data_IF_254683871132
#
_entry.id   IF_254683871132
#
_cell.length_a   1.000
_cell.length_b   1.000
_cell.length_c   1.000
_cell.angle_alpha   90.00
_cell.angle_beta   90.00
_cell.angle_gamma   90.00
#
_symmetry.space_group_name_H-M   'P 1'
#
loop_
_entity.id
_entity.type
_entity.pdbx_description
1 polymer ?
#
# COMPACT_ATOMS: atom_id res chain seq x y z
N UNK A 1 -9.50 -16.00 -9.59
CA UNK A 1 -10.71 -16.33 -8.48
C UNK A 1 -9.38 -16.63 -7.50
N UNK A 2 -9.73 -15.81 -6.19
CA UNK A 2 -8.51 -15.98 -5.09
C UNK A 2 -8.28 -17.27 -4.44
N UNK A 3 -9.38 -17.90 -4.51
CA UNK A 3 -9.21 -19.13 -4.03
C UNK A 3 -7.76 -20.53 -3.92
N UNK A 4 -7.46 -20.16 -5.24
CA UNK A 4 -6.20 -20.96 -5.45
C UNK A 4 -4.99 -20.49 -5.18
N UNK A 5 -5.00 -19.93 -4.32
CA UNK A 5 -4.03 -19.15 -3.74
C UNK A 5 -4.04 -19.52 -2.04
N UNK A 6 -5.50 -19.67 -1.79
CA UNK A 6 -5.73 -19.90 0.18
C UNK A 6 -5.44 -21.55 -0.20
N UNK A 7 -5.21 -22.29 -0.83
CA UNK A 7 -5.62 -23.79 -0.61
C UNK A 7 -4.38 -24.47 0.35
N UNK A 8 -3.24 -23.54 0.14
CA UNK A 8 -2.47 -24.20 1.26
C UNK A 8 -1.93 -23.30 2.67
N UNK A 9 -3.10 -22.45 3.46
CA UNK A 9 -2.42 -21.76 4.23
C UNK A 9 -3.70 -21.77 5.34
N UNK A 10 -4.37 -22.38 6.67
CA UNK A 10 -4.48 -22.63 7.46
C UNK A 10 -5.18 -21.46 8.01
N UNK A 11 -4.17 -20.43 7.83
CA UNK A 11 -4.49 -19.25 8.43
C UNK A 11 -3.97 -18.01 7.67
N UNK A 12 -4.58 -16.90 7.29
CA UNK A 12 -4.38 -15.72 6.82
C UNK A 12 -4.88 -16.01 5.25
N UNK A 13 -4.72 -15.00 4.39
CA UNK A 13 -5.04 -14.67 2.82
C UNK A 13 -5.00 -13.79 2.26
N UNK A 14 -4.93 -13.80 1.14
CA UNK A 14 -5.01 -13.23 0.16
C UNK A 14 -6.55 -12.65 0.00
N UNK A 15 -6.61 -11.01 0.18
CA UNK A 15 -8.01 -10.24 0.13
C UNK A 15 -7.75 -9.43 -1.14
N UNK A 16 -8.73 -9.95 -1.90
CA UNK A 16 -9.10 -8.78 -3.05
C UNK A 16 -10.10 -8.15 -2.66
N UNK A 17 -9.95 -6.69 -2.74
CA UNK A 17 -11.03 -5.77 -2.70
C UNK A 17 -11.26 -5.07 -3.66
N UNK A 18 -12.18 -5.56 -3.94
CA UNK A 18 -13.18 -4.73 -5.86
C UNK A 18 -13.61 -3.93 -5.51
N UNK A 19 -13.52 -2.86 -6.08
CA UNK A 19 -14.09 -1.30 -6.61
C UNK A 19 -15.61 -1.30 -6.27
N UNK A 20 -16.41 -2.95 -6.27
CA UNK A 20 -17.62 -2.52 -6.14
C UNK A 20 -18.32 -3.20 -4.53
N UNK A 21 -19.14 -2.62 -4.15
CA UNK A 21 -19.94 -2.77 -2.99
C UNK A 21 -20.19 -3.91 -2.26
N UNK A 22 -19.37 -3.65 -0.91
CA UNK A 22 -20.09 -4.10 -0.04
C UNK A 22 -20.34 -3.20 0.80
N UNK A 23 -22.51 -3.31 0.49
CA UNK A 23 -23.13 -2.10 1.50
C UNK A 23 -22.99 -2.24 2.80
N UNK A 24 -22.41 -1.48 3.40
CA UNK A 24 -22.31 -0.80 4.93
C UNK A 24 -23.36 0.66 4.11
N UNK A 25 -24.65 0.63 4.68
CA UNK A 25 -25.44 1.35 4.84
C UNK A 25 -25.28 2.93 4.85
N UNK A 26 -23.86 3.82 4.52
CA UNK A 26 -23.75 5.34 4.36
C UNK A 26 -22.80 5.30 3.34
N UNK A 27 -23.29 5.31 1.91
CA UNK A 27 -22.39 5.43 1.02
C UNK A 27 -23.81 5.83 -0.43
N UNK A 28 -24.11 7.19 -0.43
CA UNK A 28 -24.63 7.07 -1.50
C UNK A 28 -24.86 7.00 -2.36
N UNK A 29 -23.52 6.62 -2.94
CA UNK A 29 -23.03 6.02 -4.80
C UNK A 29 -22.41 4.73 -4.70
N UNK A 30 -22.72 3.69 -3.75
CA UNK A 30 -22.21 2.30 -4.28
C UNK A 30 -20.68 1.85 -4.35
N UNK A 31 -19.77 2.92 -4.87
CA UNK A 31 -18.58 2.79 -5.07
C UNK A 31 -17.32 3.27 -4.17
N UNK A 32 -16.37 2.68 -3.95
CA UNK A 32 -15.64 2.93 -2.98
C UNK A 32 -14.23 4.10 -4.51
N UNK A 33 -14.50 5.02 -3.55
CA UNK A 33 -13.80 6.41 -4.27
C UNK A 33 -12.42 6.13 -4.16
N UNK A 34 -11.43 5.07 -3.32
CA UNK A 34 -10.43 5.15 -2.87
C UNK A 34 -10.06 4.16 -2.01
N UNK A 35 -8.35 4.19 -2.21
CA UNK A 35 -8.32 2.55 -1.22
C UNK A 35 -8.58 2.93 0.13
N UNK A 36 -8.57 3.71 0.90
CA UNK A 36 -9.21 3.62 2.00
C UNK A 36 -10.56 3.43 2.79
N UNK A 37 -11.45 4.23 1.76
CA UNK A 37 -12.86 3.46 1.38
C UNK A 37 -12.98 1.78 1.37
N UNK A 38 -11.87 1.19 0.20
CA UNK A 38 -12.13 -0.66 0.76
C UNK A 38 -11.43 -1.17 1.38
N UNK A 39 -10.63 -0.33 2.26
CA UNK A 39 -10.11 -1.00 3.65
C UNK A 39 -10.79 -1.01 4.68
N UNK A 40 -11.68 0.17 4.98
CA UNK A 40 -12.83 0.06 5.49
C UNK A 40 -13.49 -0.72 5.88
N UNK A 41 -14.06 -1.08 4.70
CA UNK A 41 -14.80 -1.93 4.42
C UNK A 41 -14.52 -3.29 5.21
N UNK A 42 -13.45 -3.83 4.72
CA UNK A 42 -12.22 -5.17 5.40
C UNK A 42 -11.98 -4.79 6.69
N UNK A 43 -12.07 -3.61 7.76
CA UNK A 43 -11.74 -3.61 8.96
C UNK A 43 -11.92 -4.53 10.06
N UNK A 44 -13.18 -5.17 9.95
CA UNK A 44 -13.49 -6.30 11.08
C UNK A 44 -12.48 -7.56 10.67
N UNK A 45 -12.56 -7.61 9.03
CA UNK A 45 -11.67 -8.93 8.89
C UNK A 45 -10.30 -8.83 9.50
N UNK A 46 -9.53 -7.67 9.16
CA UNK A 46 -8.35 -6.97 9.35
C UNK A 46 -8.05 -7.32 11.45
N UNK A 47 -9.15 -6.94 11.88
CA UNK A 47 -9.21 -7.30 13.60
C UNK A 47 -8.76 -8.51 13.38
N UNK A 48 -9.52 -9.54 13.60
CA UNK A 48 -9.66 -11.13 12.94
C UNK A 48 -8.55 -11.84 13.15
N UNK A 49 -8.11 -11.38 12.02
CA UNK A 49 -6.92 -11.66 11.60
C UNK A 49 -5.86 -12.29 12.56
N UNK A 50 -4.94 -13.43 12.68
CA UNK A 50 -3.82 -13.97 13.55
C UNK A 50 -2.68 -13.38 13.36
N UNK A 51 -2.49 -12.70 11.60
CA UNK A 51 -1.16 -12.28 11.72
C UNK A 51 -1.06 -10.88 11.65
N UNK A 52 0.22 -10.62 12.15
CA UNK A 52 0.74 -9.50 12.97
C UNK A 52 0.89 -8.50 12.14
N UNK A 53 1.29 -8.74 10.90
CA UNK A 53 2.00 -8.08 9.60
C UNK A 53 0.80 -8.08 8.56
N UNK A 54 1.10 -6.86 7.89
CA UNK A 54 -0.02 -6.80 6.50
C UNK A 54 0.26 -6.34 5.23
N UNK A 55 0.43 -6.91 4.09
CA UNK A 55 0.86 -6.32 3.06
C UNK A 55 -0.35 -5.65 1.97
N UNK A 56 -0.27 -4.39 1.80
CA UNK A 56 -1.40 -3.65 1.21
C UNK A 56 -0.77 -3.36 -0.16
N UNK A 57 -1.24 -3.65 -1.07
CA UNK A 57 -1.16 -3.85 -2.93
C UNK A 57 -1.77 -3.23 -3.63
N UNK A 58 -1.50 -2.24 -4.62
CA UNK A 58 -2.28 -2.38 -5.96
C UNK A 58 -2.49 -3.44 -7.03
N UNK A 59 -3.36 -3.49 -7.70
CA UNK A 59 -3.76 -4.55 -8.73
C UNK A 59 -3.37 -3.94 -10.11
N UNK A 60 -2.78 -2.86 -10.07
CA UNK A 60 -2.07 -2.74 -11.42
C UNK A 60 -0.57 -2.88 -11.45
N UNK A 61 -0.22 -3.61 -10.69
CA UNK A 61 1.20 -4.08 -10.48
C UNK A 61 1.62 -5.29 -10.66
N UNK A 62 2.05 -5.61 -11.88
CA UNK A 62 2.92 -7.43 -11.70
C UNK A 62 4.48 -7.51 -11.12
N UNK A 63 4.93 -8.02 -10.27
CA UNK A 63 6.17 -8.38 -9.98
C UNK A 63 6.59 -9.49 -9.73
N UNK A 64 7.88 -9.88 -9.84
CA UNK A 64 8.45 -11.36 -9.54
C UNK A 64 9.00 -10.54 -8.03
N UNK A 65 8.15 -9.68 -7.15
CA UNK A 65 8.92 -9.82 -5.83
C UNK A 65 8.88 -10.86 -4.75
N UNK A 66 10.00 -11.15 -3.88
CA UNK A 66 9.45 -12.07 -2.76
C UNK A 66 8.63 -11.60 -1.59
N UNK A 67 7.62 -11.42 -1.00
CA UNK A 67 7.02 -10.88 0.22
C UNK A 67 8.27 -11.08 1.37
N UNK A 68 8.73 -12.37 1.36
CA UNK A 68 9.62 -12.57 2.61
C UNK A 68 10.62 -11.68 2.74
N UNK A 69 11.46 -11.27 1.92
CA UNK A 69 12.47 -10.70 1.25
C UNK A 69 12.37 -9.13 2.56
N UNK A 70 10.93 -8.64 1.67
CA UNK A 70 10.49 -7.40 2.17
C UNK A 70 9.68 -7.76 3.09
N UNK A 71 9.63 -8.34 4.13
CA UNK A 71 9.00 -8.71 5.31
C UNK A 71 10.09 -8.95 6.32
N UNK A 72 11.69 -9.30 6.08
CA UNK A 72 12.57 -9.72 6.55
C UNK A 72 12.98 -8.19 6.47
N UNK A 73 13.59 -7.59 5.71
CA UNK A 73 14.01 -6.23 5.30
C UNK A 73 12.97 -5.28 6.78
N UNK A 74 11.90 -5.10 6.59
CA UNK A 74 11.24 -4.36 7.41
C UNK A 74 11.28 -4.94 8.51
N UNK A 75 11.78 -5.65 9.19
CA UNK A 75 11.66 -6.14 10.35
C UNK A 75 13.30 -5.63 11.29
N UNK A 76 14.29 -6.24 10.33
CA UNK A 76 15.38 -5.78 10.72
C UNK A 76 15.92 -4.06 10.48
N UNK A 77 15.01 -3.63 9.33
CA UNK A 77 15.09 -2.18 9.69
C UNK A 77 14.50 -1.82 10.80
N UNK A 78 13.20 -2.00 11.71
CA UNK A 78 12.24 -1.62 12.49
C UNK A 78 11.51 -0.39 11.57
N UNK A 79 11.17 -0.43 10.30
CA UNK A 79 10.66 0.63 9.96
C UNK A 79 8.68 0.08 10.20
N UNK A 80 8.48 1.36 10.75
CA UNK A 80 7.37 1.27 10.88
C UNK A 80 6.18 0.97 9.20
N UNK A 81 6.82 1.67 8.40
CA UNK A 81 6.37 1.33 7.09
C UNK A 81 7.21 0.97 6.18
N UNK A 82 7.63 -0.03 5.47
CA UNK A 82 7.85 -0.49 3.74
C UNK A 82 7.29 -0.80 2.95
N UNK A 83 7.87 0.87 2.05
CA UNK A 83 7.28 0.82 0.37
C UNK A 83 8.24 0.28 -0.52
N UNK A 84 7.54 -0.42 -1.25
CA UNK A 84 8.28 -1.51 -2.21
C UNK A 84 8.54 -0.17 -3.24
N UNK A 85 9.63 0.02 -4.07
CA UNK A 85 9.74 1.04 -5.00
C UNK A 85 10.98 0.54 -6.33
N UNK A 86 10.73 0.95 -7.17
CA UNK A 86 11.89 0.95 -8.50
C UNK A 86 12.56 1.98 -8.25
N UNK A 87 14.00 2.05 -8.67
CA UNK A 87 15.06 3.07 -8.97
C UNK A 87 14.42 3.51 -10.26
N UNK A 88 14.41 3.19 -11.36
CA UNK A 88 13.86 3.62 -12.70
C UNK A 88 12.19 3.18 -12.71
N UNK A 89 12.00 4.36 -13.33
CA UNK A 89 10.68 4.58 -14.00
C UNK A 89 10.33 3.67 -14.71
N UNK A 90 8.63 3.24 -14.60
CA UNK A 90 8.17 2.14 -14.97
C UNK A 90 7.17 2.36 -15.30
N UNK A 91 5.83 3.08 -14.77
CA UNK A 91 4.74 4.04 -15.14
C UNK A 91 4.71 4.74 -16.20
N UNK A 92 3.48 5.60 -16.70
CA UNK A 92 3.50 6.66 -17.40
C UNK A 92 3.45 8.02 -16.03
N UNK A 93 4.25 8.94 -16.21
CA UNK A 93 4.16 9.99 -15.26
C UNK A 93 3.02 10.55 -14.26
N UNK A 94 2.15 10.88 -15.10
CA UNK A 94 0.97 11.45 -15.15
C UNK A 94 -0.01 10.47 -14.49
N UNK A 95 0.54 9.31 -14.13
CA UNK A 95 -0.09 8.70 -12.89
C UNK A 95 0.74 7.83 -11.60
N UNK A 96 1.62 8.20 -11.65
CA UNK A 96 2.75 7.46 -10.99
C UNK A 96 2.97 8.23 -10.16
N UNK A 97 3.33 7.95 -8.50
CA UNK A 97 3.93 8.41 -7.38
C UNK A 97 5.39 8.35 -6.90
N UNK A 98 6.12 8.95 -6.79
CA UNK A 98 7.59 9.13 -6.97
C UNK A 98 7.70 9.73 -5.24
N UNK A 99 9.18 8.95 -4.40
CA UNK A 99 9.61 9.68 -3.42
C UNK A 99 10.84 10.06 -3.27
N UNK A 100 11.10 10.75 -2.18
CA UNK A 100 11.77 11.88 -2.02
C UNK A 100 12.46 11.42 -0.48
N UNK A 101 13.71 11.24 -0.34
CA UNK A 101 14.23 10.39 0.54
C UNK A 101 15.28 11.72 1.23
N UNK A 102 15.49 11.38 2.95
CA UNK A 102 16.21 12.43 3.46
C UNK A 102 17.59 11.58 3.58
N UNK A 103 18.43 12.03 4.21
CA UNK A 103 19.68 11.97 4.15
C UNK A 103 19.99 10.31 5.06
N UNK A 104 19.51 10.27 6.12
CA UNK A 104 19.05 9.24 6.95
C UNK A 104 18.25 7.80 5.67
N UNK A 105 18.55 8.11 4.87
CA UNK A 105 17.76 6.82 3.48
C UNK A 105 15.48 7.18 3.96
N UNK A 106 15.32 7.40 4.88
CA UNK A 106 13.64 7.61 5.41
C UNK A 106 13.21 8.46 4.26
N UNK A 107 11.72 8.13 3.96
CA UNK A 107 10.62 8.73 2.62
C UNK A 107 10.49 9.87 3.72
N UNK A 108 10.92 10.91 3.03
CA UNK A 108 10.61 12.46 3.81
C UNK A 108 9.53 13.32 2.38
N UNK A 109 9.11 12.71 1.59
CA UNK A 109 8.22 13.36 0.87
C UNK A 109 8.08 12.47 -0.59
N UNK A 110 6.67 13.16 -1.15
CA UNK A 110 5.91 12.07 -1.82
C UNK A 110 5.27 13.17 -3.29
N UNK A 111 6.02 12.54 -4.32
CA UNK A 111 5.60 13.84 -5.32
C UNK A 111 4.33 12.71 -6.55
N UNK A 112 3.35 12.99 -6.63
CA UNK A 112 2.48 12.56 -7.24
C UNK A 112 1.77 13.55 -8.51
N UNK A 113 1.43 12.67 -9.77
CA UNK A 113 1.61 12.65 -11.51
C UNK A 113 2.19 14.13 -11.45
N UNK A 114 3.72 13.91 -11.55
CA UNK A 114 4.66 14.86 -12.43
C UNK A 114 4.52 15.08 -13.74
N UNK A 115 4.95 15.96 -14.23
CA UNK A 115 4.83 16.10 -16.06
C UNK A 115 6.15 15.37 -16.57
N UNK A 116 7.25 14.91 -15.55
CA UNK A 116 8.16 14.02 -16.13
C UNK A 116 8.19 12.90 -15.28
N UNK A 117 8.76 11.49 -15.85
CA UNK A 117 8.88 10.60 -15.22
C UNK A 117 10.76 10.60 -13.64
N UNK A 118 10.74 10.17 -12.92
CA UNK A 118 11.36 10.47 -11.56
C UNK A 118 12.02 9.38 -11.57
N UNK A 119 13.18 9.00 -10.28
CA UNK A 119 13.50 8.12 -9.60
C UNK A 119 12.48 8.06 -8.73
N UNK A 120 12.95 6.69 -8.44
CA UNK A 120 12.35 6.01 -6.76
C UNK A 120 10.81 5.83 -7.08
N UNK A 121 10.21 5.19 -8.05
CA UNK A 121 8.59 5.18 -8.30
C UNK A 121 7.96 4.40 -7.45
N UNK A 122 7.17 4.57 -6.84
CA UNK A 122 5.94 3.48 -5.42
C UNK A 122 5.82 2.16 -6.53
N UNK A 123 5.55 1.27 -6.56
CA UNK A 123 5.14 0.01 -7.07
C UNK A 123 3.56 0.20 -6.12
N UNK A 124 3.14 0.88 -5.51
CA UNK A 124 1.86 0.69 -5.06
C UNK A 124 1.89 -0.43 -3.85
N UNK A 125 2.64 -1.02 -2.85
CA UNK A 125 3.32 -2.41 -2.17
C UNK A 125 3.19 -1.78 -1.22
N UNK A 126 2.99 -2.21 0.42
CA UNK A 126 3.44 -1.55 1.35
C UNK A 126 3.87 -2.76 2.65
N UNK A 127 4.35 -2.69 3.22
CA UNK A 127 4.37 -3.67 4.94
C UNK A 127 4.33 -2.59 5.81
N UNK A 128 3.38 -3.24 6.89
CA UNK A 128 2.97 -2.82 7.78
C UNK A 128 2.42 -3.37 9.27
N UNK A 129 2.95 -3.17 10.42
CA UNK A 129 2.00 -4.36 11.46
C UNK A 129 0.74 -3.64 11.19
N UNK A 130 -0.22 -4.94 11.59
CA UNK A 130 -1.78 -4.60 11.43
C UNK A 130 -2.65 -3.56 11.86
N UNK A 131 -1.74 -3.11 13.77
CA UNK A 131 -2.16 -2.36 14.44
C UNK A 131 -2.01 -1.27 13.78
N UNK A 132 -1.26 -1.06 13.00
CA UNK A 132 -0.91 0.52 12.99
C UNK A 132 -1.63 0.78 11.26
N UNK A 133 -1.83 -0.38 10.51
CA UNK A 133 -3.15 -0.25 9.11
C UNK A 133 -4.42 0.30 10.08
N UNK A 134 -5.12 -0.44 10.79
CA UNK A 134 -6.47 -0.06 11.43
C UNK A 134 -6.37 1.59 11.92
N UNK A 135 -5.06 1.82 12.66
CA UNK A 135 -4.82 3.10 13.38
C UNK A 135 -5.30 4.10 12.08
N UNK A 136 -3.97 3.92 10.73
CA UNK A 136 -4.09 4.64 9.84
C UNK A 136 -5.60 4.95 8.85
N UNK A 137 -6.16 3.52 8.89
CA UNK A 137 -7.60 3.86 8.44
C UNK A 137 -8.21 4.58 9.16
N UNK A 138 -8.66 4.53 11.16
CA UNK A 138 -9.47 5.37 11.55
C UNK A 138 -9.29 7.11 11.05
N UNK A 139 -7.88 7.14 11.15
CA UNK A 139 -7.35 8.87 10.95
C UNK A 139 -7.99 9.69 9.73
N UNK A 140 -7.92 8.53 8.69
CA UNK A 140 -8.08 8.58 6.98
C UNK A 140 -9.35 8.88 7.02
N UNK A 141 -10.54 8.11 8.08
CA UNK A 141 -11.79 8.36 8.05
C UNK A 141 -12.16 9.87 8.84
N UNK A 142 -11.78 9.81 9.70
CA UNK A 142 -11.94 10.94 10.70
C UNK A 142 -11.14 12.37 9.82
N UNK A 143 -10.64 12.54 8.67
CA UNK A 143 -9.71 13.74 7.97
C UNK A 143 -10.50 13.48 6.76
N UNK A 144 -11.20 12.78 6.55
CA UNK A 144 -12.21 12.69 5.09
C UNK A 144 -11.16 11.99 3.73
N UNK A 145 -10.12 11.09 3.99
CA UNK A 145 -9.25 11.06 3.46
C UNK A 145 -9.36 9.93 2.25
N UNK A 146 -9.29 9.88 0.98
CA UNK A 146 -9.58 8.90 0.03
C UNK A 146 -8.30 8.15 -0.44
N UNK A 147 -7.30 9.07 -0.20
CA UNK A 147 -6.73 8.39 -1.08
C UNK A 147 -5.20 8.20 0.13
N UNK A 148 -4.60 6.38 0.39
CA UNK A 148 -3.25 6.37 1.33
C UNK A 148 -2.36 7.10 1.17
N UNK A 149 -1.80 6.93 0.00
CA UNK A 149 -0.37 6.98 -0.38
C UNK A 149 -0.21 8.66 -0.20
N UNK A 150 -1.02 9.36 -0.99
CA UNK A 150 -1.00 10.71 -1.69
C UNK A 150 -1.41 11.77 -0.02
N UNK A 151 -2.83 10.90 0.55
CA UNK A 151 -3.02 11.07 1.86
C UNK A 151 -2.64 11.09 2.86
N UNK A 152 -3.20 9.73 3.69
CA UNK A 152 -2.64 9.43 4.86
C UNK A 152 -1.08 9.40 5.21
N UNK A 153 -0.35 8.29 4.31
CA UNK A 153 1.13 8.39 4.22
C UNK A 153 1.48 9.45 3.96
N UNK A 154 1.36 10.32 3.61
CA UNK A 154 1.65 11.70 3.31
C UNK A 154 2.25 12.66 4.35
N UNK A 155 0.68 12.81 5.04
CA UNK A 155 0.60 13.57 6.27
C UNK A 155 1.79 12.77 7.48
N UNK A 156 1.57 11.20 7.39
CA UNK A 156 3.06 10.54 8.65
C UNK A 156 3.97 10.74 8.62
N UNK A 157 4.67 11.09 7.24
CA UNK A 157 5.95 10.84 7.07
C UNK A 157 6.88 11.29 8.21
N UNK A 158 6.58 12.57 9.15
CA UNK A 158 7.07 13.26 9.41
C UNK A 158 6.88 12.16 10.84
N UNK A 159 6.28 11.66 11.50
CA UNK A 159 5.91 11.06 12.63
C UNK A 159 6.21 9.54 12.32
N UNK A 160 6.21 8.31 11.48
CA UNK A 160 6.46 7.72 11.49
C UNK A 160 7.68 7.13 11.13
N UNK A 161 8.32 6.04 10.73
CA UNK A 161 9.80 5.62 9.99
C UNK A 161 9.43 4.35 8.95
N UNK A 162 9.18 5.27 7.60
CA UNK A 162 9.02 5.13 6.20
C UNK A 162 10.51 5.09 5.32
N UNK A 163 10.52 3.72 5.14
CA UNK A 163 11.67 3.06 4.65
C UNK A 163 11.43 2.52 2.84
N UNK A 164 12.35 2.56 2.07
CA UNK A 164 12.09 2.08 0.71
C UNK A 164 12.86 0.21 0.61
N UNK A 165 11.81 -0.29 0.05
CA UNK A 165 12.57 -1.26 -0.53
C UNK A 165 12.45 -1.19 -1.63
N UNK A 166 13.79 -1.57 -2.40
CA UNK A 166 13.98 -1.52 -4.02
C UNK A 166 14.08 -2.82 -4.63
N UNK A 167 13.48 -2.97 -5.31
CA UNK A 167 12.66 -4.09 -5.99
C UNK A 167 13.50 -3.76 -7.63
N UNK A 168 14.61 -4.61 -7.56
CA UNK A 168 15.66 -5.11 -8.61
C UNK A 168 14.78 -5.90 -10.07
N UNK A 169 13.86 -6.10 -9.79
CA UNK A 169 13.40 -7.94 -10.56
C UNK A 169 12.40 -7.18 -11.38
N UNK A 170 11.75 -8.11 -12.12
CA UNK A 170 10.79 -7.71 -13.11
C UNK A 170 9.37 -6.96 -12.71
N UNK A 171 9.38 -6.12 -13.63
CA UNK A 171 8.04 -4.97 -13.02
C UNK A 171 7.11 -4.68 -14.07
N UNK A 172 6.30 -5.10 -14.58
CA UNK A 172 5.12 -4.03 -15.21
C UNK A 172 3.95 -3.45 -14.77
N UNK A 173 3.11 -2.24 -15.38
CA UNK A 173 2.00 -2.13 -15.05
C UNK A 173 1.11 -2.58 -16.06
N UNK A 174 -0.63 -2.66 -15.35
CA UNK A 174 -1.48 -2.77 -16.31
C UNK A 174 -1.95 -1.49 -16.95
N UNK A 175 -2.10 -1.21 -18.05
CA UNK A 175 -2.81 0.25 -18.59
C UNK A 175 -3.96 -0.63 -18.98
N UNK A 176 -4.99 0.37 -18.40
CA UNK A 176 -6.46 0.23 -18.28
C UNK A 176 -7.04 1.41 -19.04
#
# INVERSE_FOLDING_TARGET
SGKDWDLSRKNGGLFLLPPFSYGGEQSHSGTFTGKLDALAGVTSYIAHSREPYVVLADGDCITNIRLRDVLARHIETKADITVVCSKLPVGDPARSIYYRFGEDGRIVGIDSHPERAQENESLGMFIMEKRLLQRLIQLGRAGDMVHFERGILREQLSSLRVLPYFHAGYVARLHN
#
